data_IF_026384112289
#
_entry.id   IF_026384112289
#
_cell.length_a   1.000
_cell.length_b   1.000
_cell.length_c   1.000
_cell.angle_alpha   90.00
_cell.angle_beta   90.00
_cell.angle_gamma   90.00
#
_symmetry.space_group_name_H-M   'P 1'
#
loop_
_entity.id
_entity.type
_entity.pdbx_description
1 polymer ?
#
# COMPACT_ATOMS: atom_id res chain seq x y z
N UNK A 1 -10.22 -20.69 16.62
CA UNK A 1 -9.70 -21.93 16.33
C UNK A 1 -9.10 -22.05 14.90
N UNK A 2 -7.89 -21.14 14.55
CA UNK A 2 -7.47 -20.93 13.01
C UNK A 2 -5.94 -20.59 12.93
N UNK A 3 -5.38 -20.59 14.07
CA UNK A 3 -4.06 -19.39 14.47
C UNK A 3 -2.46 -20.06 13.93
N UNK A 4 -2.50 -21.90 13.49
CA UNK A 4 -1.87 -22.87 13.69
C UNK A 4 -1.56 -23.04 12.15
N UNK A 5 -1.76 -22.21 11.33
CA UNK A 5 -1.86 -22.98 9.72
C UNK A 5 -0.99 -22.82 8.77
N UNK A 6 -0.33 -21.16 9.20
CA UNK A 6 0.87 -20.65 8.32
C UNK A 6 2.40 -20.78 8.44
N UNK A 7 2.52 -20.81 10.04
CA UNK A 7 4.00 -21.21 10.62
C UNK A 7 4.55 -22.76 10.60
N UNK A 8 3.20 -22.98 10.33
CA UNK A 8 3.47 -25.21 10.18
C UNK A 8 3.16 -25.34 8.76
N UNK A 9 3.34 -24.67 7.80
CA UNK A 9 3.33 -24.91 6.29
C UNK A 9 4.25 -24.83 5.78
N UNK A 10 5.06 -26.05 5.40
CA UNK A 10 6.32 -26.42 5.15
C UNK A 10 6.62 -25.29 3.55
N UNK A 11 5.73 -25.08 2.62
CA UNK A 11 6.18 -24.45 1.49
C UNK A 11 5.90 -22.69 2.29
N UNK A 12 5.36 -22.54 2.55
CA UNK A 12 5.02 -21.08 3.35
C UNK A 12 6.70 -20.77 4.11
N UNK A 13 7.28 -21.91 4.83
CA UNK A 13 8.66 -21.65 5.60
C UNK A 13 9.45 -21.15 4.53
N UNK A 14 9.57 -22.26 3.41
CA UNK A 14 10.33 -22.17 2.18
C UNK A 14 10.14 -21.17 1.74
N UNK A 15 9.52 -20.55 1.44
CA UNK A 15 9.02 -18.94 0.74
C UNK A 15 9.20 -17.78 1.52
N UNK A 16 9.41 -17.75 3.15
CA UNK A 16 9.33 -16.79 3.74
C UNK A 16 9.97 -15.61 3.55
N UNK A 17 11.37 -15.68 3.09
CA UNK A 17 12.17 -14.66 2.91
C UNK A 17 11.31 -13.93 1.77
N UNK A 18 11.11 -14.87 0.59
CA UNK A 18 10.42 -14.18 -0.67
C UNK A 18 8.94 -13.06 -0.29
N UNK A 19 8.10 -13.65 0.56
CA UNK A 19 7.00 -12.87 0.87
C UNK A 19 7.89 -11.81 1.48
N UNK A 20 8.59 -11.75 2.63
CA UNK A 20 9.68 -10.35 2.96
C UNK A 20 9.68 -9.92 1.90
N UNK A 21 10.81 -10.42 0.70
CA UNK A 21 11.33 -9.32 0.18
C UNK A 21 9.83 -8.76 -1.03
N UNK A 22 8.96 -9.30 -1.15
CA UNK A 22 8.16 -8.90 -1.99
C UNK A 22 6.76 -7.58 -0.91
N UNK A 23 7.04 -8.09 0.37
CA UNK A 23 6.14 -7.06 1.10
C UNK A 23 7.41 -5.87 1.19
N UNK A 24 8.57 -6.01 1.37
CA UNK A 24 9.55 -4.80 1.51
C UNK A 24 9.37 -4.47 0.39
N UNK A 25 9.17 -4.77 -0.88
CA UNK A 25 9.60 -4.28 -2.27
C UNK A 25 8.15 -3.01 -2.21
N UNK A 26 7.08 -3.95 -2.10
CA UNK A 26 5.64 -2.86 -1.79
C UNK A 26 5.56 -2.08 -0.62
N UNK A 27 5.95 -1.78 0.11
CA UNK A 27 6.36 -1.04 0.93
C UNK A 27 7.36 0.13 0.80
N UNK A 28 8.55 -0.25 -0.09
CA UNK A 28 9.12 0.88 -0.55
C UNK A 28 8.76 1.65 -1.75
N UNK A 29 7.76 0.91 -2.73
CA UNK A 29 7.20 1.64 -3.97
C UNK A 29 6.44 2.50 -3.28
N UNK A 30 5.13 1.81 -2.42
CA UNK A 30 4.23 2.97 -2.01
C UNK A 30 4.82 4.17 -1.35
N UNK A 31 6.05 3.89 -0.82
CA UNK A 31 6.80 5.26 -0.10
C UNK A 31 7.19 6.25 -1.20
N UNK A 32 8.11 5.47 -2.40
CA UNK A 32 8.08 6.26 -3.44
C UNK A 32 7.33 7.02 -4.03
N UNK A 33 6.45 6.44 -4.78
CA UNK A 33 5.35 6.80 -5.36
C UNK A 33 4.59 8.15 -4.66
N UNK A 34 4.93 8.13 -2.96
CA UNK A 34 4.29 9.61 -2.57
C UNK A 34 5.20 10.87 -2.75
N UNK A 35 6.46 10.35 -3.20
CA UNK A 35 7.50 11.02 -2.99
C UNK A 35 7.85 11.57 -4.55
N UNK A 36 7.37 10.90 -5.16
CA UNK A 36 7.36 11.07 -7.05
C UNK A 36 6.35 12.12 -7.22
N UNK A 37 5.42 12.09 -6.84
CA UNK A 37 4.47 13.20 -6.77
C UNK A 37 4.10 14.50 -5.85
N UNK A 38 5.07 14.47 -4.80
CA UNK A 38 5.66 15.61 -4.62
C UNK A 38 6.72 16.24 -5.11
N UNK A 39 7.22 15.72 -5.86
CA UNK A 39 8.53 16.12 -6.35
C UNK A 39 7.91 16.66 -7.86
N UNK A 40 7.04 15.91 -8.79
CA UNK A 40 6.11 16.23 -9.83
C UNK A 40 5.19 17.45 -9.80
N UNK A 41 4.68 17.59 -8.47
CA UNK A 41 3.77 18.78 -8.20
C UNK A 41 3.52 20.26 -8.81
N UNK A 42 4.99 21.02 -9.04
CA UNK A 42 5.29 21.62 -9.97
C UNK A 42 5.09 21.69 -11.68
N UNK A 43 5.51 20.35 -11.65
CA UNK A 43 4.99 19.68 -13.22
C UNK A 43 3.71 19.30 -13.44
N UNK A 44 2.80 19.11 -12.89
CA UNK A 44 1.09 18.48 -12.86
C UNK A 44 0.60 20.16 -12.72
N UNK A 45 0.98 21.06 -11.99
CA UNK A 45 0.47 22.60 -12.06
C UNK A 45 0.67 23.21 -13.51
N UNK A 46 2.01 22.93 -14.12
CA UNK A 46 2.16 23.47 -14.93
C UNK A 46 1.60 22.88 -16.55
N UNK A 47 1.33 21.68 -16.43
CA UNK A 47 0.83 20.93 -17.55
C UNK A 47 -0.23 21.07 -17.60
N UNK A 48 -1.09 21.16 -15.88
CA UNK A 48 -2.77 21.39 -16.59
C UNK A 48 -3.01 22.57 -16.37
N UNK A 49 -1.98 23.64 -16.47
CA UNK A 49 -2.45 24.89 -16.47
C UNK A 49 -3.48 25.32 -14.91
N UNK A 50 -3.21 24.34 -13.98
CA UNK A 50 -4.00 24.83 -12.38
C UNK A 50 -3.26 25.35 -11.51
N UNK A 51 -3.18 26.14 -10.50
CA UNK A 51 -2.77 26.58 -9.49
C UNK A 51 -2.17 25.84 -8.24
N UNK A 52 -1.15 25.77 -7.34
CA UNK A 52 -0.45 24.74 -7.15
C UNK A 52 -1.30 24.27 -5.45
N UNK A 53 -2.19 25.07 -5.36
CA UNK A 53 -3.12 24.93 -4.29
C UNK A 53 -4.38 23.53 -4.94
N UNK A 54 -4.59 23.90 -6.18
CA UNK A 54 -4.80 22.62 -6.85
C UNK A 54 -4.64 21.10 -6.84
N UNK A 55 -2.93 21.41 -6.81
CA UNK A 55 -2.06 20.28 -7.42
C UNK A 55 -1.70 19.44 -5.94
N UNK A 56 -0.87 20.69 -5.01
CA UNK A 56 -1.46 19.90 -3.65
C UNK A 56 -2.41 18.93 -3.05
N UNK A 57 -3.58 18.52 -3.41
CA UNK A 57 -5.05 17.86 -3.12
C UNK A 57 -3.94 16.65 -3.63
N UNK A 58 -3.53 16.55 -4.68
CA UNK A 58 -2.93 15.28 -5.20
C UNK A 58 -2.75 14.37 -4.22
N UNK A 59 -1.28 15.21 -3.07
CA UNK A 59 -0.76 14.36 -2.43
C UNK A 59 -1.42 14.62 -1.30
N UNK A 60 -2.14 15.35 -0.56
CA UNK A 60 -3.55 15.46 0.40
C UNK A 60 -4.42 14.54 0.48
N UNK A 61 -5.38 14.37 -0.29
CA UNK A 61 -6.06 13.18 -0.81
C UNK A 61 -5.45 11.54 -0.67
N UNK A 62 -4.33 11.47 -1.15
CA UNK A 62 -3.89 10.13 -0.93
C UNK A 62 -3.38 9.89 0.62
N UNK A 63 -3.03 10.91 1.40
CA UNK A 63 -2.51 10.85 3.02
C UNK A 63 -3.86 10.85 3.63
N UNK A 64 -4.92 11.71 3.14
CA UNK A 64 -6.10 11.29 4.03
C UNK A 64 -7.14 9.82 4.11
N UNK A 65 -7.36 9.78 2.75
CA UNK A 65 -7.79 8.29 2.49
C UNK A 65 -7.04 7.34 3.25
N UNK A 66 -5.57 7.02 3.07
CA UNK A 66 -4.92 6.43 3.68
C UNK A 66 -5.25 6.58 5.17
N UNK A 67 -5.12 7.41 5.91
CA UNK A 67 -5.42 7.58 7.73
C UNK A 67 -6.54 6.94 7.69
N UNK A 68 -7.85 7.74 7.30
CA UNK A 68 -9.03 7.08 7.58
C UNK A 68 -8.84 5.73 7.29
N UNK A 69 -8.52 4.88 6.18
CA UNK A 69 -8.80 3.54 5.99
C UNK A 69 -8.07 2.33 6.27
N UNK A 70 -6.47 2.92 7.13
CA UNK A 70 -5.71 2.04 7.43
C UNK A 70 -6.20 1.07 8.71
N UNK A 71 -6.82 1.78 9.59
CA UNK A 71 -7.39 1.09 11.24
C UNK A 71 -8.45 0.56 10.46
N UNK A 72 -9.31 0.87 9.17
CA UNK A 72 -10.09 -0.09 8.82
C UNK A 72 -10.08 -1.23 8.40
N UNK A 73 -9.11 -1.37 7.30
CA UNK A 73 -8.45 -2.53 7.00
C UNK A 73 -7.50 -3.22 7.60
N UNK A 74 -6.62 -2.61 8.63
CA UNK A 74 -5.88 -3.28 9.41
C UNK A 74 -7.18 -4.10 10.40
N UNK A 75 -8.16 -3.48 10.63
CA UNK A 75 -9.30 -4.97 11.31
C UNK A 75 -9.73 -5.36 10.42
N UNK A 76 -10.04 -5.23 9.14
CA UNK A 76 -10.74 -6.19 8.27
C UNK A 76 -9.41 -7.31 7.83
N UNK A 77 -8.33 -7.14 7.84
CA UNK A 77 -7.21 -8.05 7.69
C UNK A 77 -7.36 -9.08 8.75
N UNK A 78 -7.30 -8.44 10.02
CA UNK A 78 -7.10 -9.21 11.55
C UNK A 78 -8.48 -10.05 11.14
N UNK A 79 -9.63 -9.99 10.45
CA UNK A 79 -11.08 -10.71 10.59
C UNK A 79 -11.29 -11.62 9.81
N UNK A 80 -10.64 -11.26 8.38
CA UNK A 80 -10.81 -12.27 6.69
C UNK A 80 -9.20 -12.62 6.45
N UNK A 81 -7.88 -12.09 6.83
CA UNK A 81 -6.78 -12.91 6.47
C UNK A 81 -5.76 -11.74 6.12
N UNK A 82 -4.79 -11.39 6.40
CA UNK A 82 -3.81 -10.33 6.76
C UNK A 82 -3.25 -10.32 4.60
N UNK A 83 -2.88 -11.96 4.45
CA UNK A 83 -2.31 -12.07 3.13
C UNK A 83 -3.26 -11.59 1.78
N UNK A 84 -4.96 -12.29 2.15
CA UNK A 84 -5.39 -12.06 1.01
C UNK A 84 -5.98 -10.70 0.94
N UNK A 85 -6.34 -9.54 2.27
CA UNK A 85 -6.06 -8.21 1.71
C UNK A 85 -4.87 -7.39 1.48
N UNK A 86 -3.59 -7.86 1.93
CA UNK A 86 -2.50 -7.35 0.90
C UNK A 86 -2.75 -7.76 -0.16
N UNK A 87 -2.76 -8.93 -0.82
CA UNK A 87 -2.89 -9.08 -2.48
C UNK A 87 -4.12 -8.14 -3.31
N UNK A 88 -5.30 -7.79 -2.37
CA UNK A 88 -6.41 -7.03 -2.98
C UNK A 88 -5.77 -5.93 -2.90
N UNK A 89 -5.29 -5.26 -1.76
CA UNK A 89 -4.70 -4.45 -2.00
C UNK A 89 -3.17 -3.86 -3.00
N UNK A 90 -2.78 -4.63 -3.36
CA UNK A 90 -1.43 -4.59 -4.43
C UNK A 90 -1.94 -4.69 -5.67
N UNK A 91 -2.58 -5.38 -6.25
CA UNK A 91 -3.77 -5.24 -7.13
C UNK A 91 -4.34 -3.75 -7.51
N UNK A 92 -4.84 -3.56 -6.25
CA UNK A 92 -5.76 -1.94 -6.07
C UNK A 92 -4.96 -1.15 -6.64
N UNK A 93 -3.56 -1.04 -5.67
CA UNK A 93 -2.91 0.35 -6.01
C UNK A 93 -2.25 -0.14 -7.07
N UNK A 94 -1.97 -1.28 -8.08
CA UNK A 94 -1.50 -0.90 -9.15
C UNK A 94 -2.11 -0.85 -10.23
N UNK A 95 -3.69 -0.80 -10.33
CA UNK A 95 -4.86 -0.50 -11.02
C UNK A 95 -4.72 1.04 -10.86
N UNK A 96 -4.49 1.39 -9.32
CA UNK A 96 -4.81 3.29 -9.35
C UNK A 96 -3.44 3.80 -9.88
N UNK A 97 -2.18 2.86 -9.75
CA UNK A 97 -1.41 4.02 -10.40
C UNK A 97 -1.50 3.83 -11.77
N UNK A 98 -1.68 3.20 -12.34
CA UNK A 98 -1.94 2.93 -13.89
C UNK A 98 -3.24 3.97 -14.43
N UNK A 99 -4.00 4.63 -13.60
CA UNK A 99 -5.12 4.88 -13.73
C UNK A 99 -4.32 6.59 -13.33
N UNK A 100 -3.53 6.58 -12.97
CA UNK A 100 -2.56 7.95 -12.70
C UNK A 100 -1.50 7.96 -13.66
N UNK A 101 -1.50 7.48 -14.68
CA UNK A 101 -0.83 7.80 -16.14
C UNK A 101 -1.68 8.19 -17.12
N UNK A 102 -2.82 8.27 -17.40
CA UNK A 102 -3.41 8.25 -17.75
C UNK A 102 -3.93 10.05 -17.79
N UNK A 103 -3.78 10.70 -18.84
CA UNK A 103 -4.19 12.08 -18.48
C UNK A 103 -5.57 12.65 -18.94
N UNK A 104 -6.18 12.40 -18.25
CA UNK A 104 -7.63 12.66 -18.45
C UNK A 104 -8.10 13.94 -17.42
N UNK A 105 -7.04 15.19 -16.86
CA UNK A 105 -7.58 16.26 -15.70
C UNK A 105 -7.17 15.76 -14.49
N UNK A 106 -7.33 17.03 -13.37
CA UNK A 106 -7.25 16.97 -12.11
C UNK A 106 -8.23 15.79 -11.46
N UNK A 107 -9.74 15.73 -11.83
CA UNK A 107 -10.67 15.08 -11.39
C UNK A 107 -10.23 13.59 -11.33
N UNK A 108 -9.41 13.18 -12.82
CA UNK A 108 -9.57 11.90 -12.46
C UNK A 108 -8.44 11.54 -12.21
N UNK A 109 -7.35 12.31 -12.14
CA UNK A 109 -6.04 11.96 -11.19
C UNK A 109 -6.36 12.09 -9.57
N UNK A 110 -6.86 13.19 -9.13
CA UNK A 110 -7.27 12.75 -7.54
C UNK A 110 -8.53 11.61 -7.29
N UNK A 111 -9.27 11.04 -8.66
CA UNK A 111 -10.07 9.53 -8.24
C UNK A 111 -9.25 8.42 -8.46
N UNK A 112 -8.10 8.42 -9.01
CA UNK A 112 -7.22 7.54 -9.30
C UNK A 112 -5.73 7.40 -8.27
N UNK A 113 -5.56 8.46 -7.61
CA UNK A 113 -5.62 8.59 -6.40
C UNK A 113 -6.60 8.08 -5.36
N UNK A 114 -7.14 8.44 -4.95
CA UNK A 114 -7.95 7.69 -4.29
C UNK A 114 -8.21 5.98 -4.11
N UNK A 115 -8.29 5.79 -5.32
CA UNK A 115 -8.21 4.20 -5.56
C UNK A 115 -6.66 3.40 -5.39
N UNK A 116 -5.72 4.68 -6.03
CA UNK A 116 -4.31 4.31 -5.06
C UNK A 116 -4.02 4.20 -3.22
N UNK A 117 -4.81 5.36 -2.98
CA UNK A 117 -4.68 5.37 -1.56
C UNK A 117 -5.48 4.14 -0.98
N UNK A 118 -6.61 3.98 -1.51
CA UNK A 118 -7.50 2.13 -0.65
C UNK A 118 -6.10 1.01 -0.47
N UNK A 119 -5.58 0.94 -1.66
CA UNK A 119 -4.47 -0.32 -2.07
C UNK A 119 -3.60 0.14 -1.22
N UNK A 120 -3.03 1.38 -0.93
CA UNK A 120 -1.88 2.04 -0.23
C UNK A 120 -2.01 1.19 1.35
N UNK A 121 -3.35 1.73 1.69
CA UNK A 121 -4.10 1.57 2.95
C UNK A 121 -3.95 0.18 3.61
N UNK A 122 -4.45 -0.80 2.36
CA UNK A 122 -4.78 -2.49 2.84
C UNK A 122 -3.24 -3.11 2.84
N UNK A 123 -2.20 -2.65 2.40
CA UNK A 123 -1.01 -3.59 2.43
C UNK A 123 -0.30 -3.02 3.78
N UNK A 124 -0.29 -1.32 3.90
CA UNK A 124 0.59 -1.04 5.17
C UNK A 124 -0.11 -1.41 6.32
N UNK A 125 -1.33 -1.65 6.05
CA UNK A 125 -2.52 -2.44 7.53
C UNK A 125 -2.00 -3.74 7.92
N UNK A 126 -1.74 -4.34 6.89
CA UNK A 126 -1.12 -5.82 6.92
C UNK A 126 0.50 -6.54 6.76
N UNK A 127 0.89 -5.59 6.57
CA UNK A 127 2.34 -5.58 6.19
C UNK A 127 3.06 -6.50 7.59
N UNK A 128 3.13 -5.50 8.86
CA UNK A 128 3.62 -5.71 10.32
C UNK A 128 2.54 -7.01 10.64
N UNK A 129 1.42 -7.26 10.31
CA UNK A 129 0.64 -8.62 10.42
C UNK A 129 1.20 -9.47 10.01
N UNK A 130 1.35 -9.71 8.29
CA UNK A 130 1.57 -10.53 7.94
C UNK A 130 3.59 -11.14 8.24
N UNK A 131 4.34 -10.48 8.65
CA UNK A 131 5.91 -10.61 9.05
C UNK A 131 5.34 -11.39 10.42
N UNK A 132 4.74 -10.83 11.08
CA UNK A 132 4.54 -11.81 12.71
C UNK A 132 3.62 -13.34 12.52
N UNK A 133 3.08 -13.37 11.52
CA UNK A 133 2.19 -14.69 11.30
C UNK A 133 3.39 -15.46 10.29
N UNK A 134 4.37 -15.00 9.76
CA UNK A 134 4.74 -15.70 9.00
C UNK A 134 6.26 -16.24 9.60
N UNK A 135 7.06 -15.41 9.89
CA UNK A 135 8.18 -15.42 10.85
C UNK A 135 8.29 -15.81 12.46
N UNK A 136 8.48 -16.93 12.87
CA UNK A 136 9.10 -17.76 14.05
C UNK A 136 9.55 -16.43 15.18
N UNK A 137 9.02 -16.47 16.86
CA UNK A 137 9.26 -15.55 17.22
C UNK A 137 10.70 -15.06 17.81
N UNK A 138 11.90 -15.64 17.05
CA UNK A 138 13.16 -15.63 17.10
C UNK A 138 13.87 -14.97 15.93
N UNK A 139 13.08 -14.98 14.63
CA UNK A 139 13.44 -14.64 13.51
C UNK A 139 13.19 -12.91 13.63
N UNK A 140 11.74 -12.43 14.16
CA UNK A 140 10.90 -11.79 14.23
C UNK A 140 12.03 -10.92 14.28
N UNK A 141 12.73 -9.88 15.07
CA UNK A 141 13.30 -8.89 15.13
C UNK A 141 14.62 -8.54 14.08
N UNK A 142 14.88 -9.83 13.00
CA UNK A 142 15.82 -9.56 12.29
C UNK A 142 14.85 -9.12 10.93
N UNK A 143 13.52 -9.54 10.72
CA UNK A 143 12.23 -9.70 10.04
C UNK A 143 11.94 -8.47 9.74
N UNK A 144 11.69 -7.22 11.12
CA UNK A 144 11.15 -6.00 11.88
C UNK A 144 11.81 -4.65 11.71
N UNK A 145 13.73 -5.45 11.71
CA UNK A 145 14.76 -4.11 11.92
C UNK A 145 14.95 -3.12 10.26
#
# INVERSE_FOLDING_TARGET
MGKLAFVDDPKIQKDRWLILIAVCIFTFMSTLDGSIVNIALPVISRDMNIPMNQSEWVVSIYLIVICMLLLLFGKLGDAHGKIRIFKIGSILFTMGSLLCGFNTGLAMLLFARVVQAIGAAMTMSTNNGIITEVFPFQERGRALE
#
